data_IF_646844544471
#
_entry.id   IF_646844544471
#
_cell.length_a   1.000
_cell.length_b   1.000
_cell.length_c   1.000
_cell.angle_alpha   90.00
_cell.angle_beta   90.00
_cell.angle_gamma   90.00
#
_symmetry.space_group_name_H-M   'P 1'
#
loop_
_entity.id
_entity.type
_entity.pdbx_description
1 polymer ?
#
# COMPACT_ATOMS: atom_id res chain seq x y z
N UNK A 1 -33.13 22.19 52.31
CA UNK A 1 -31.98 23.16 52.00
C UNK A 1 -30.95 22.49 51.22
N UNK A 2 -31.42 23.01 49.83
CA UNK A 2 -30.75 21.86 48.18
C UNK A 2 -29.44 23.41 48.31
N UNK A 3 -28.42 22.49 48.25
CA UNK A 3 -26.75 23.08 48.32
C UNK A 3 -26.59 23.31 46.78
N UNK A 4 -26.89 24.90 46.48
CA UNK A 4 -26.58 25.16 44.73
C UNK A 4 -25.44 24.94 43.98
N UNK A 5 -24.14 24.62 45.02
CA UNK A 5 -23.26 25.22 44.52
C UNK A 5 -22.56 23.24 43.87
N UNK A 6 -22.63 22.53 44.54
CA UNK A 6 -22.36 21.09 44.27
C UNK A 6 -23.06 20.84 42.54
N UNK A 7 -24.43 21.41 42.85
CA UNK A 7 -25.18 20.76 41.13
C UNK A 7 -24.47 21.91 40.04
N UNK A 8 -24.21 23.33 40.32
CA UNK A 8 -23.28 23.90 39.54
C UNK A 8 -21.79 22.97 39.17
N UNK A 9 -21.03 22.96 39.94
CA UNK A 9 -20.52 21.96 39.93
C UNK A 9 -19.54 20.58 39.30
N UNK A 10 -20.86 20.08 38.93
CA UNK A 10 -21.15 18.93 38.60
C UNK A 10 -21.82 19.29 37.25
N UNK A 11 -22.50 20.61 36.44
CA UNK A 11 -22.79 20.99 35.39
C UNK A 11 -21.85 21.46 34.87
N UNK A 12 -20.53 22.22 35.30
CA UNK A 12 -19.41 22.57 35.25
C UNK A 12 -18.50 21.36 34.55
N UNK A 13 -18.51 20.67 35.20
CA UNK A 13 -17.66 19.30 35.28
C UNK A 13 -17.79 18.51 33.92
N UNK A 14 -19.39 18.27 33.60
CA UNK A 14 -20.15 17.51 32.31
C UNK A 14 -20.04 18.74 31.00
N UNK A 15 -19.96 19.35 31.23
CA UNK A 15 -19.95 20.30 30.30
C UNK A 15 -18.25 20.23 29.66
N UNK A 16 -17.52 19.93 30.68
CA UNK A 16 -15.70 20.09 29.96
C UNK A 16 -15.92 19.09 29.86
N UNK A 17 -15.96 17.90 30.37
CA UNK A 17 -16.06 16.04 29.81
C UNK A 17 -16.13 16.10 28.23
N UNK A 18 -17.51 16.49 28.01
CA UNK A 18 -18.34 16.65 26.58
C UNK A 18 -17.18 17.50 25.63
N UNK A 19 -16.80 18.41 26.18
CA UNK A 19 -16.05 19.52 25.22
C UNK A 19 -14.23 18.43 25.51
N UNK A 20 -14.29 17.91 25.77
CA UNK A 20 -12.86 17.36 25.89
C UNK A 20 -13.37 15.90 25.31
N UNK A 21 -14.35 15.35 25.23
CA UNK A 21 -14.56 14.32 23.84
C UNK A 21 -14.69 14.71 22.72
N UNK A 22 -15.73 15.91 22.46
CA UNK A 22 -15.02 16.60 21.19
C UNK A 22 -14.05 17.16 20.63
N UNK A 23 -13.24 17.28 21.38
CA UNK A 23 -12.05 17.62 20.87
C UNK A 23 -10.96 16.16 20.43
N UNK A 24 -11.35 15.44 21.40
CA UNK A 24 -10.59 13.92 21.11
C UNK A 24 -10.97 13.71 19.86
N UNK A 25 -12.54 13.36 19.71
CA UNK A 25 -13.11 13.15 18.54
C UNK A 25 -12.74 13.79 17.05
N UNK A 26 -12.34 15.05 17.27
CA UNK A 26 -11.72 15.86 16.21
C UNK A 26 -10.33 15.28 15.76
N UNK A 27 -9.47 14.89 17.06
CA UNK A 27 -7.96 14.13 16.76
C UNK A 27 -8.25 13.28 16.12
N UNK A 28 -9.31 12.07 16.66
CA UNK A 28 -9.19 10.93 15.92
C UNK A 28 -9.69 11.09 14.28
N UNK A 29 -10.18 11.81 14.11
CA UNK A 29 -11.40 12.15 12.74
C UNK A 29 -10.01 12.69 12.02
N UNK A 30 -9.00 13.68 12.47
CA UNK A 30 -7.87 14.06 11.26
C UNK A 30 -7.19 12.71 11.41
N UNK A 31 -6.88 12.21 12.60
CA UNK A 31 -5.98 11.21 12.06
C UNK A 31 -5.85 9.92 11.23
N UNK A 32 -7.83 9.77 10.82
CA UNK A 32 -8.22 8.36 10.13
C UNK A 32 -8.49 9.52 8.52
N UNK A 33 -8.67 10.34 8.54
CA UNK A 33 -8.30 11.14 7.14
C UNK A 33 -7.48 11.03 6.81
N UNK A 34 -5.90 11.36 7.33
CA UNK A 34 -4.71 11.10 7.21
C UNK A 34 -4.25 10.02 6.81
N UNK A 35 -4.45 9.06 7.01
CA UNK A 35 -3.99 7.32 6.84
C UNK A 35 -4.95 7.01 6.03
N UNK A 36 -6.29 7.99 5.78
CA UNK A 36 -7.13 7.36 4.47
C UNK A 36 -6.33 7.81 3.21
N UNK A 37 -5.86 8.73 3.32
CA UNK A 37 -5.05 9.65 2.22
C UNK A 37 -3.86 8.96 1.89
N UNK A 38 -3.03 8.61 3.01
CA UNK A 38 -2.01 7.55 2.44
C UNK A 38 -2.29 6.43 2.08
N UNK A 39 -3.40 5.92 2.31
CA UNK A 39 -3.89 4.49 1.91
C UNK A 39 -4.51 4.76 0.30
N UNK A 40 -4.69 5.57 0.23
CA UNK A 40 -5.53 6.17 -1.26
C UNK A 40 -4.45 6.36 -2.22
N UNK A 41 -3.43 7.12 -1.85
CA UNK A 41 -2.19 7.42 -1.98
C UNK A 41 -1.22 5.85 -2.64
N UNK A 42 -1.02 5.29 -1.69
CA UNK A 42 -0.22 3.92 -2.24
C UNK A 42 -1.17 3.04 -3.07
N UNK A 43 -2.37 3.03 -3.04
CA UNK A 43 -3.35 2.39 -3.96
C UNK A 43 -3.36 2.67 -5.58
N UNK A 44 -3.19 3.99 -5.29
CA UNK A 44 -2.82 5.00 -6.73
C UNK A 44 -1.68 4.78 -7.15
N UNK A 45 -0.57 4.51 -6.29
CA UNK A 45 1.27 4.00 -7.06
C UNK A 45 0.74 2.60 -7.48
N UNK A 46 -0.10 1.68 -6.69
CA UNK A 46 -0.37 0.39 -6.97
C UNK A 46 -0.91 0.33 -8.46
N UNK A 47 -2.10 1.37 -8.74
CA UNK A 47 -3.09 1.08 -9.99
C UNK A 47 -2.05 1.49 -11.34
N UNK A 48 -0.72 2.72 -11.05
CA UNK A 48 -0.18 2.98 -11.99
C UNK A 48 0.91 1.82 -12.30
N UNK A 49 1.39 0.69 -11.15
CA UNK A 49 1.79 -0.29 -11.61
C UNK A 49 1.59 -1.42 -11.91
N UNK A 50 0.38 -1.67 -11.66
CA UNK A 50 -0.25 -2.88 -12.27
C UNK A 50 -0.64 -2.95 -13.49
N UNK A 51 -1.21 -1.61 -14.20
CA UNK A 51 -1.69 -1.20 -15.64
C UNK A 51 0.07 -0.69 -16.35
N UNK A 52 1.02 -0.62 -15.07
CA UNK A 52 2.06 -0.73 -16.63
C UNK A 52 2.58 -2.12 -16.87
N UNK A 53 2.59 -2.14 -17.96
CA UNK A 53 3.23 -3.66 -18.97
C UNK A 53 4.73 -3.05 -19.24
N UNK A 54 5.60 -3.67 -18.23
CA UNK A 54 7.25 -3.41 -19.07
C UNK A 54 7.59 -4.99 -19.94
N UNK A 55 7.93 -5.04 -20.89
CA UNK A 55 8.78 -5.31 -21.62
C UNK A 55 10.06 -5.71 -21.11
N UNK A 56 10.85 -6.79 -20.52
CA UNK A 56 12.15 -7.50 -20.21
C UNK A 56 12.88 -7.47 -21.70
N UNK A 57 12.05 -8.11 -23.04
CA UNK A 57 13.06 -8.47 -23.98
C UNK A 57 12.37 -7.40 -25.25
N UNK A 58 13.35 -7.08 -25.98
CA UNK A 58 13.28 -6.75 -27.68
C UNK A 58 12.94 -8.10 -28.49
N UNK A 59 12.11 -8.00 -29.27
CA UNK A 59 11.88 -9.33 -29.94
C UNK A 59 11.87 -8.96 -31.23
N UNK A 60 13.08 -9.50 -32.49
CA UNK A 60 13.18 -8.47 -33.76
C UNK A 60 11.97 -9.07 -34.21
N UNK A 61 11.07 -8.39 -35.31
CA UNK A 61 9.85 -8.92 -36.09
C UNK A 61 10.73 -8.64 -37.82
N UNK A 62 10.39 -9.44 -38.41
CA UNK A 62 11.78 -10.24 -39.07
C UNK A 62 11.25 -11.31 -39.72
N UNK A 63 11.45 -12.22 -41.05
CA UNK A 63 11.15 -13.22 -41.39
C UNK A 63 12.18 -14.43 -41.02
N UNK A 64 13.34 -14.11 -40.49
CA UNK A 64 14.28 -14.77 -40.11
C UNK A 64 14.07 -14.68 -38.62
N UNK A 65 13.70 -15.90 -37.59
CA UNK A 65 13.74 -15.76 -36.24
C UNK A 65 15.30 -15.47 -35.65
N UNK A 66 15.31 -14.90 -34.86
CA UNK A 66 16.40 -15.01 -33.92
C UNK A 66 17.28 -16.00 -33.30
N UNK A 67 18.41 -16.24 -34.18
CA UNK A 67 18.65 -17.21 -33.93
C UNK A 67 19.42 -17.23 -32.36
N UNK A 68 20.21 -16.47 -32.59
CA UNK A 68 21.00 -15.82 -31.29
C UNK A 68 20.39 -14.96 -29.98
N UNK A 69 20.03 -15.73 -29.32
CA UNK A 69 19.48 -14.76 -28.07
C UNK A 69 20.21 -14.69 -27.07
N UNK A 70 20.70 -13.10 -26.40
CA UNK A 70 21.48 -12.76 -25.24
C UNK A 70 20.93 -13.98 -23.97
N UNK A 71 21.70 -13.90 -23.35
CA UNK A 71 22.10 -14.52 -22.16
C UNK A 71 20.87 -13.65 -20.84
N UNK A 72 20.82 -11.96 -21.13
CA UNK A 72 20.77 -10.98 -20.61
C UNK A 72 18.73 -11.09 -20.58
N UNK A 73 18.49 -11.35 -22.16
CA UNK A 73 16.95 -11.61 -22.49
C UNK A 73 16.34 -12.80 -22.32
N UNK A 74 16.92 -13.58 -21.65
CA UNK A 74 16.79 -14.60 -20.94
C UNK A 74 16.81 -14.82 -19.51
N UNK A 75 17.59 -14.23 -18.45
CA UNK A 75 17.76 -14.15 -17.08
C UNK A 75 16.58 -13.49 -16.91
N UNK A 76 16.84 -12.10 -17.34
CA UNK A 76 15.57 -11.12 -16.39
C UNK A 76 14.46 -11.45 -16.53
N UNK A 77 13.23 -12.07 -17.59
CA UNK A 77 12.32 -13.03 -18.25
C UNK A 77 12.39 -13.19 -17.05
N UNK A 78 13.01 -14.36 -16.65
CA UNK A 78 12.78 -15.22 -16.27
C UNK A 78 12.86 -15.00 -14.41
N UNK A 79 14.04 -14.35 -14.06
CA UNK A 79 13.95 -13.71 -12.40
C UNK A 79 12.90 -12.65 -12.01
N UNK A 80 12.23 -12.27 -12.98
CA UNK A 80 10.68 -11.36 -13.19
C UNK A 80 9.67 -12.35 -12.58
N UNK A 81 9.82 -13.34 -13.86
CA UNK A 81 8.72 -14.12 -13.61
C UNK A 81 8.62 -15.14 -11.89
N UNK A 82 9.63 -15.10 -11.27
CA UNK A 82 9.77 -15.88 -9.95
C UNK A 82 9.41 -14.77 -9.28
N UNK A 83 9.54 -13.71 -9.53
CA UNK A 83 8.71 -13.16 -8.34
C UNK A 83 7.45 -12.91 -7.99
N UNK A 84 6.61 -13.53 -9.24
CA UNK A 84 5.48 -13.70 -9.34
C UNK A 84 4.88 -15.30 -8.96
N UNK A 85 5.29 -16.12 -9.25
CA UNK A 85 4.89 -17.12 -8.74
C UNK A 85 6.48 -18.25 -7.86
N UNK A 86 5.70 -18.36 -6.91
CA UNK A 86 6.72 -19.52 -6.10
C UNK A 86 7.61 -20.95 -6.81
N UNK A 87 6.63 -21.49 -7.69
CA UNK A 87 6.79 -22.72 -8.13
C UNK A 87 7.87 -22.43 -9.21
N UNK A 88 7.70 -21.08 -9.58
CA UNK A 88 9.09 -20.88 -10.70
C UNK A 88 10.44 -20.30 -9.92
N UNK A 89 9.78 -19.84 -9.06
CA UNK A 89 11.33 -19.13 -8.05
C UNK A 89 11.74 -20.57 -7.27
N UNK A 90 11.34 -21.65 -6.62
CA UNK A 90 11.99 -22.90 -6.24
C UNK A 90 12.59 -23.46 -7.58
N UNK A 91 11.98 -23.83 -8.68
CA UNK A 91 12.91 -24.01 -9.96
C UNK A 91 14.29 -23.38 -9.83
N UNK A 92 14.28 -22.29 -10.50
CA UNK A 92 14.98 -21.68 -10.49
C UNK A 92 16.22 -21.46 -9.94
N UNK A 93 15.93 -21.52 -7.92
CA UNK A 93 16.79 -22.28 -6.69
C UNK A 93 17.64 -23.42 -7.09
N UNK A 94 16.74 -24.19 -7.48
CA UNK A 94 17.25 -25.24 -7.87
C UNK A 94 18.33 -25.77 -8.85
N UNK A 95 18.26 -25.06 -9.93
CA UNK A 95 18.67 -24.81 -10.87
C UNK A 95 20.42 -24.38 -11.03
N UNK A 96 20.42 -23.21 -9.79
CA UNK A 96 21.39 -21.81 -9.43
C UNK A 96 22.47 -22.72 -8.45
N UNK A 97 21.61 -23.59 -7.89
CA UNK A 97 22.55 -24.09 -7.01
C UNK A 97 22.77 -25.19 -7.27
#
# INVERSE_FOLDING_TARGET
MIQPKEDNDIFRRKRSFVKDLLKYMDILLLNKMEKNKEKQFLAEIKLKQDNQVEKYRSYCIGELPEIQIRSSDIIIPLQALSQYENYISHLLYLVQF
#
